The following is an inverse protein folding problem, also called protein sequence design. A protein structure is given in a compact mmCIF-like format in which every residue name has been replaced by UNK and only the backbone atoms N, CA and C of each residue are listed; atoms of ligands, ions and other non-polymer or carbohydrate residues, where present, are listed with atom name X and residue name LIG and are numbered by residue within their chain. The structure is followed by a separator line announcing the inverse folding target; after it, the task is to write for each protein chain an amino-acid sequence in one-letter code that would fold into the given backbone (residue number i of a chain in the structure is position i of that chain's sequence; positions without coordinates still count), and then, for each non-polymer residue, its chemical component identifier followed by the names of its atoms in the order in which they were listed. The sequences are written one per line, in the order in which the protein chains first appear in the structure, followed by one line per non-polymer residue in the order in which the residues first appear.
data_IF_733469815514
#
_entry.id   IF_733469815514
#
_cell.length_a   1.000
_cell.length_b   1.000
_cell.length_c   1.000
_cell.angle_alpha   90.00
_cell.angle_beta   90.00
_cell.angle_gamma   90.00
#
_symmetry.space_group_name_H-M   'P 1'
#
loop_
_entity.id
_entity.type
_entity.pdbx_description
1 polymer ?
2 branched ?
3 non-polymer ?
4 non-polymer ?
5 non-polymer ?
6 water ?
#
# COMPACT_ATOMS: atom_id res chain seq x y z
N UNK A 3 -21.11 -18.33 -11.09
CA UNK A 3 -20.49 -18.27 -9.73
C UNK A 3 -21.59 -18.34 -8.62
N UNK A 4 -21.19 -18.61 -7.35
CA UNK A 4 -22.23 -18.74 -6.34
C UNK A 4 -23.09 -17.46 -6.13
N UNK A 5 -24.38 -17.65 -5.84
CA UNK A 5 -25.24 -16.50 -5.54
C UNK A 5 -24.84 -15.88 -4.17
N UNK A 6 -24.74 -14.54 -4.11
CA UNK A 6 -24.55 -13.96 -2.76
C UNK A 6 -25.76 -14.25 -1.88
N UNK A 7 -25.52 -14.30 -0.58
CA UNK A 7 -26.46 -14.74 0.46
C UNK A 7 -26.78 -13.53 1.29
N UNK A 8 -27.93 -12.90 0.97
CA UNK A 8 -28.27 -11.63 1.63
C UNK A 8 -28.34 -11.71 3.14
N UNK A 9 -28.79 -12.91 3.62
CA UNK A 9 -29.02 -13.06 5.02
C UNK A 9 -27.87 -13.80 5.76
N UNK A 10 -26.67 -13.80 5.16
CA UNK A 10 -25.48 -14.39 5.78
C UNK A 10 -24.35 -13.39 5.69
N UNK A 11 -23.83 -12.95 6.81
CA UNK A 11 -22.69 -11.98 6.87
C UNK A 11 -21.46 -12.60 6.22
N UNK A 12 -20.72 -11.75 5.49
CA UNK A 12 -19.51 -12.24 4.81
C UNK A 12 -18.52 -12.61 5.93
N UNK A 13 -18.52 -11.89 7.03
CA UNK A 13 -17.66 -12.10 8.21
C UNK A 13 -18.44 -11.84 9.49
N UNK A 14 -18.30 -12.71 10.47
CA UNK A 14 -18.85 -12.37 11.80
C UNK A 14 -17.86 -11.93 12.83
N UNK A 15 -16.55 -11.91 12.46
CA UNK A 15 -15.53 -11.54 13.41
C UNK A 15 -14.86 -10.24 13.16
N UNK A 16 -15.14 -9.60 11.99
CA UNK A 16 -14.46 -8.34 11.72
C UNK A 16 -15.40 -7.37 11.01
N UNK A 17 -14.99 -6.10 11.02
CA UNK A 17 -15.64 -4.96 10.29
C UNK A 17 -15.24 -5.09 8.81
N UNK A 18 -16.24 -5.11 7.90
CA UNK A 18 -15.94 -5.29 6.43
C UNK A 18 -16.25 -4.06 5.62
N UNK A 19 -16.80 -3.08 6.29
CA UNK A 19 -17.07 -1.79 5.58
C UNK A 19 -16.88 -0.66 6.55
N UNK A 20 -16.18 0.40 6.16
CA UNK A 20 -15.97 1.55 7.06
C UNK A 20 -17.28 2.42 7.25
N UNK A 21 -17.28 3.31 8.23
CA UNK A 21 -18.52 4.12 8.42
C UNK A 21 -18.73 5.08 7.28
N UNK A 22 -17.77 5.27 6.36
CA UNK A 22 -18.05 6.07 5.15
C UNK A 22 -18.28 5.17 3.95
N UNK A 23 -18.61 3.91 4.22
CA UNK A 23 -18.98 2.95 3.15
C UNK A 23 -17.87 2.56 2.16
N UNK A 24 -16.65 2.58 2.64
CA UNK A 24 -15.52 1.98 1.88
C UNK A 24 -15.33 0.53 2.33
N UNK A 25 -15.29 -0.42 1.41
CA UNK A 25 -15.01 -1.79 1.80
C UNK A 25 -13.66 -1.93 2.49
N UNK A 26 -13.66 -2.79 3.53
CA UNK A 26 -12.41 -3.20 4.17
C UNK A 26 -12.17 -4.63 3.68
N UNK A 27 -11.05 -4.86 2.96
CA UNK A 27 -10.83 -6.01 2.16
C UNK A 27 -10.19 -7.12 2.99
N UNK A 28 -11.04 -8.10 3.29
CA UNK A 28 -10.63 -9.35 3.88
C UNK A 28 -10.97 -10.54 3.03
N UNK A 29 -10.28 -11.68 3.30
CA UNK A 29 -10.67 -12.88 2.65
C UNK A 29 -12.14 -13.30 3.02
N UNK A 30 -12.91 -13.67 2.01
CA UNK A 30 -14.33 -13.98 2.20
C UNK A 30 -15.23 -12.82 1.87
N UNK A 31 -14.67 -11.63 1.63
CA UNK A 31 -15.52 -10.53 1.21
C UNK A 31 -15.61 -10.33 -0.28
N UNK A 32 -14.80 -11.00 -1.09
CA UNK A 32 -14.85 -10.78 -2.54
C UNK A 32 -14.74 -12.08 -3.32
N UNK A 33 -15.39 -12.09 -4.47
CA UNK A 33 -15.29 -13.16 -5.48
C UNK A 33 -14.35 -12.62 -6.54
N UNK A 34 -13.12 -13.13 -6.51
CA UNK A 34 -12.09 -12.64 -7.46
C UNK A 34 -12.41 -12.91 -8.91
N UNK A 35 -13.25 -13.92 -9.24
CA UNK A 35 -13.57 -14.14 -10.60
C UNK A 35 -14.39 -12.99 -11.15
N UNK A 36 -15.27 -12.42 -10.31
CA UNK A 36 -16.07 -11.29 -10.83
C UNK A 36 -15.18 -10.05 -11.02
N UNK A 37 -14.34 -9.77 -10.01
CA UNK A 37 -13.44 -8.60 -10.06
C UNK A 37 -12.43 -8.70 -11.24
N UNK A 38 -11.87 -9.90 -11.39
CA UNK A 38 -10.91 -10.07 -12.48
C UNK A 38 -11.58 -9.78 -13.83
N UNK A 39 -12.81 -10.27 -14.06
CA UNK A 39 -13.49 -9.86 -15.26
C UNK A 39 -13.68 -8.35 -15.41
N UNK A 40 -14.13 -7.67 -14.34
CA UNK A 40 -14.39 -6.26 -14.44
C UNK A 40 -13.13 -5.55 -14.81
N UNK A 41 -11.99 -5.93 -14.19
CA UNK A 41 -10.78 -5.18 -14.45
C UNK A 41 -10.09 -5.54 -15.75
N UNK A 42 -10.23 -6.79 -16.17
CA UNK A 42 -9.70 -7.15 -17.53
C UNK A 42 -10.49 -6.44 -18.63
N UNK A 43 -11.76 -6.21 -18.41
CA UNK A 43 -12.61 -5.55 -19.46
C UNK A 43 -12.10 -4.15 -19.69
N UNK A 44 -11.40 -3.56 -18.71
CA UNK A 44 -10.84 -2.21 -18.89
C UNK A 44 -9.34 -2.29 -19.26
N UNK A 45 -8.79 -3.50 -19.45
CA UNK A 45 -7.38 -3.69 -19.75
C UNK A 45 -6.51 -2.94 -18.73
N UNK A 46 -6.81 -3.21 -17.48
CA UNK A 46 -6.22 -2.39 -16.42
C UNK A 46 -4.73 -2.64 -16.30
N UNK A 47 -3.95 -1.57 -16.15
CA UNK A 47 -2.53 -1.71 -15.92
C UNK A 47 -2.15 -1.14 -14.57
N UNK A 48 -1.45 -1.94 -13.81
CA UNK A 48 -1.03 -1.59 -12.44
C UNK A 48 0.46 -1.31 -12.41
N UNK A 49 0.83 -0.16 -11.92
CA UNK A 49 2.23 0.12 -11.63
C UNK A 49 2.51 -0.15 -10.18
N UNK A 50 3.68 -0.70 -9.94
CA UNK A 50 4.14 -0.93 -8.54
C UNK A 50 5.44 -0.23 -8.31
N UNK A 51 5.45 0.68 -7.32
CA UNK A 51 6.74 1.32 -6.98
C UNK A 51 7.38 0.63 -5.78
N UNK A 52 8.70 0.56 -5.79
CA UNK A 52 9.42 -0.07 -4.67
C UNK A 52 10.79 0.56 -4.65
N UNK A 53 11.28 0.91 -3.48
CA UNK A 53 12.59 1.53 -3.30
C UNK A 53 13.57 0.55 -2.70
N UNK A 54 14.76 0.48 -3.30
CA UNK A 54 15.79 -0.40 -2.73
C UNK A 54 17.11 0.35 -2.77
N UNK A 55 17.38 1.02 -1.69
CA UNK A 55 18.53 1.92 -1.54
C UNK A 55 19.47 1.28 -0.52
N UNK A 56 20.77 1.46 -0.82
CA UNK A 56 21.87 0.88 0.01
C UNK A 56 21.67 -0.66 0.16
N UNK A 57 21.67 -1.17 1.38
CA UNK A 57 21.69 -2.59 1.60
C UNK A 57 20.38 -3.29 1.19
N UNK A 58 19.37 -2.46 1.01
CA UNK A 58 18.02 -3.06 0.80
C UNK A 58 17.88 -3.58 -0.62
N UNK A 59 18.87 -3.37 -1.51
CA UNK A 59 18.83 -4.07 -2.81
C UNK A 59 18.83 -5.60 -2.60
N UNK A 60 19.28 -6.06 -1.43
CA UNK A 60 19.27 -7.48 -1.18
C UNK A 60 17.87 -8.12 -1.13
N UNK A 61 16.86 -7.29 -0.85
CA UNK A 61 15.48 -7.78 -0.70
C UNK A 61 14.78 -7.93 -2.07
N UNK A 62 15.38 -7.42 -3.13
CA UNK A 62 14.63 -7.37 -4.41
C UNK A 62 14.37 -8.73 -5.03
N UNK A 63 15.30 -9.70 -4.93
CA UNK A 63 15.14 -10.94 -5.64
C UNK A 63 13.86 -11.63 -5.09
N UNK A 64 13.74 -11.80 -3.77
CA UNK A 64 12.56 -12.51 -3.27
C UNK A 64 11.29 -11.64 -3.48
N UNK A 65 11.44 -10.33 -3.34
CA UNK A 65 10.26 -9.49 -3.54
C UNK A 65 9.72 -9.67 -4.97
N UNK A 66 10.61 -9.63 -5.96
CA UNK A 66 10.11 -9.74 -7.36
C UNK A 66 9.68 -11.15 -7.71
N UNK A 67 10.44 -12.18 -7.25
CA UNK A 67 10.05 -13.57 -7.54
C UNK A 67 8.65 -13.89 -7.03
N UNK A 68 8.42 -13.45 -5.78
CA UNK A 68 7.10 -13.70 -5.17
C UNK A 68 6.02 -12.78 -5.75
N UNK A 69 6.33 -11.55 -6.14
CA UNK A 69 5.34 -10.69 -6.86
C UNK A 69 4.89 -11.36 -8.13
N UNK A 70 5.83 -12.02 -8.84
CA UNK A 70 5.44 -12.73 -10.06
C UNK A 70 4.49 -13.90 -9.75
N UNK A 71 4.60 -14.51 -8.56
CA UNK A 71 3.68 -15.61 -8.29
C UNK A 71 2.30 -15.16 -7.77
N UNK A 72 2.22 -13.97 -7.21
CA UNK A 72 1.04 -13.58 -6.44
C UNK A 72 0.46 -12.22 -6.71
N UNK A 73 1.22 -11.30 -7.36
CA UNK A 73 0.73 -9.93 -7.48
C UNK A 73 0.05 -9.68 -8.84
N UNK A 74 -1.27 -9.51 -8.86
CA UNK A 74 -1.98 -9.06 -10.11
C UNK A 74 -1.75 -10.03 -11.26
N UNK A 75 -1.66 -11.33 -10.97
CA UNK A 75 -1.39 -12.28 -12.04
C UNK A 75 -2.59 -12.27 -12.98
N UNK A 76 -2.24 -12.22 -14.23
CA UNK A 76 -3.16 -12.09 -15.34
C UNK A 76 -3.51 -10.70 -15.82
N UNK A 77 -3.05 -9.70 -15.07
CA UNK A 77 -3.27 -8.35 -15.45
C UNK A 77 -1.98 -7.71 -15.91
N UNK A 78 -2.07 -6.52 -16.52
CA UNK A 78 -0.82 -5.86 -16.96
C UNK A 78 -0.14 -5.21 -15.74
N UNK A 79 1.14 -5.41 -15.61
CA UNK A 79 1.90 -4.88 -14.43
C UNK A 79 3.19 -4.22 -14.94
N UNK A 80 3.52 -3.08 -14.35
CA UNK A 80 4.86 -2.44 -14.55
C UNK A 80 5.43 -2.17 -13.21
N UNK A 81 6.60 -2.82 -12.98
CA UNK A 81 7.35 -2.55 -11.78
C UNK A 81 8.21 -1.31 -12.00
N UNK A 82 8.28 -0.41 -11.01
CA UNK A 82 9.26 0.66 -11.09
C UNK A 82 10.13 0.56 -9.86
N UNK A 83 11.37 0.19 -10.05
CA UNK A 83 12.32 -0.11 -8.98
C UNK A 83 13.21 1.14 -8.83
N UNK A 84 13.07 1.85 -7.74
CA UNK A 84 13.93 3.02 -7.45
C UNK A 84 15.15 2.62 -6.63
N UNK A 85 16.35 2.87 -7.18
CA UNK A 85 17.53 2.35 -6.49
C UNK A 85 18.77 3.24 -6.74
N UNK A 86 19.68 3.22 -5.79
CA UNK A 86 21.02 3.85 -6.04
C UNK A 86 22.03 2.91 -6.66
N UNK A 87 21.61 1.69 -6.96
CA UNK A 87 22.48 0.66 -7.45
C UNK A 87 21.76 -0.09 -8.57
N UNK A 88 21.61 0.53 -9.77
CA UNK A 88 20.94 -0.26 -10.87
C UNK A 88 21.55 -1.64 -11.23
N UNK A 89 22.87 -1.80 -11.25
CA UNK A 89 23.49 -3.15 -11.47
C UNK A 89 23.14 -4.22 -10.43
N UNK A 90 22.64 -3.82 -9.27
CA UNK A 90 22.34 -4.79 -8.26
C UNK A 90 20.91 -5.32 -8.42
N UNK A 91 20.15 -4.74 -9.37
CA UNK A 91 18.76 -5.19 -9.54
C UNK A 91 18.81 -6.59 -10.20
N UNK A 92 18.25 -7.60 -9.55
CA UNK A 92 18.32 -8.99 -10.09
C UNK A 92 17.49 -9.12 -11.34
N UNK A 93 17.96 -9.99 -12.26
CA UNK A 93 17.29 -10.16 -13.53
C UNK A 93 16.27 -11.26 -13.31
N UNK A 94 15.08 -10.90 -12.90
CA UNK A 94 14.03 -11.92 -12.64
C UNK A 94 13.16 -12.05 -13.88
N UNK A 95 12.84 -13.30 -14.16
CA UNK A 95 12.03 -13.58 -15.40
C UNK A 95 10.55 -13.27 -15.09
N UNK A 96 9.97 -12.50 -16.01
CA UNK A 96 8.60 -12.00 -15.78
C UNK A 96 7.61 -12.77 -16.65
N UNK A 97 6.38 -12.89 -16.15
CA UNK A 97 5.27 -13.41 -16.98
C UNK A 97 4.88 -12.45 -18.08
N UNK A 98 4.08 -12.91 -19.02
CA UNK A 98 3.67 -12.07 -20.12
C UNK A 98 2.81 -10.86 -19.63
N UNK A 99 2.99 -9.74 -20.31
CA UNK A 99 2.29 -8.50 -19.96
C UNK A 99 2.84 -7.75 -18.74
N UNK A 100 4.04 -8.10 -18.33
CA UNK A 100 4.63 -7.53 -17.13
C UNK A 100 6.03 -7.01 -17.50
N UNK A 101 6.37 -5.82 -17.02
CA UNK A 101 7.61 -5.13 -17.36
C UNK A 101 8.21 -4.55 -16.13
N UNK A 102 9.52 -4.29 -16.19
CA UNK A 102 10.20 -3.67 -15.02
C UNK A 102 11.13 -2.57 -15.49
N UNK A 103 11.08 -1.42 -14.83
CA UNK A 103 11.95 -0.30 -15.17
C UNK A 103 12.74 0.04 -13.94
N UNK A 104 14.02 0.36 -14.13
CA UNK A 104 14.88 0.77 -13.01
C UNK A 104 15.08 2.28 -13.10
N UNK A 105 14.80 2.98 -12.01
CA UNK A 105 14.90 4.43 -11.94
C UNK A 105 15.97 4.71 -10.93
N UNK A 106 17.07 5.36 -11.35
CA UNK A 106 18.13 5.61 -10.40
C UNK A 106 17.84 6.85 -9.57
N UNK A 107 18.12 6.71 -8.29
CA UNK A 107 17.98 7.77 -7.33
C UNK A 107 19.42 8.16 -6.96
N UNK A 108 19.56 9.41 -6.53
CA UNK A 108 18.43 10.25 -6.15
C UNK A 108 17.89 11.15 -7.24
N UNK A 118 12.25 12.40 3.33
CA UNK A 118 11.31 12.86 2.27
C UNK A 118 11.44 12.13 0.95
N UNK A 119 12.44 11.25 0.88
CA UNK A 119 12.85 10.64 -0.33
C UNK A 119 11.57 10.04 -0.99
N UNK A 120 10.84 9.14 -0.32
CA UNK A 120 9.86 8.38 -1.13
C UNK A 120 8.70 9.20 -1.62
N UNK A 121 8.07 9.99 -0.75
CA UNK A 121 6.92 10.75 -1.22
C UNK A 121 7.36 11.75 -2.30
N UNK A 122 8.53 12.38 -2.13
CA UNK A 122 9.02 13.37 -3.12
C UNK A 122 9.24 12.67 -4.46
N UNK A 123 9.90 11.50 -4.41
CA UNK A 123 10.23 10.79 -5.65
C UNK A 123 9.00 10.17 -6.29
N UNK A 124 8.08 9.63 -5.49
CA UNK A 124 6.83 9.17 -6.11
C UNK A 124 5.98 10.26 -6.71
N UNK A 125 5.96 11.41 -6.02
CA UNK A 125 5.22 12.59 -6.55
C UNK A 125 5.80 12.99 -7.89
N UNK A 126 7.15 13.12 -7.96
CA UNK A 126 7.77 13.63 -9.28
C UNK A 126 7.43 12.59 -10.41
N UNK A 127 7.63 11.31 -10.03
CA UNK A 127 7.51 10.23 -10.99
C UNK A 127 6.03 10.08 -11.47
N UNK A 128 5.08 10.29 -10.56
CA UNK A 128 3.67 10.05 -10.83
C UNK A 128 3.10 11.08 -11.78
N UNK A 129 3.84 12.21 -11.90
CA UNK A 129 3.45 13.32 -12.82
C UNK A 129 4.01 13.15 -14.21
N UNK A 130 4.86 12.16 -14.46
CA UNK A 130 5.48 11.99 -15.78
C UNK A 130 4.53 11.40 -16.81
N UNK A 131 4.67 11.89 -18.05
CA UNK A 131 3.78 11.50 -19.16
C UNK A 131 3.88 10.03 -19.54
N UNK A 132 5.06 9.41 -19.32
CA UNK A 132 5.24 7.94 -19.61
C UNK A 132 4.32 7.05 -18.73
N UNK A 133 3.65 7.62 -17.70
CA UNK A 133 2.55 6.85 -17.02
C UNK A 133 1.18 6.96 -17.69
N UNK A 134 1.07 7.56 -18.88
CA UNK A 134 -0.22 7.65 -19.56
C UNK A 134 -0.95 6.29 -19.63
N UNK A 135 -0.18 5.21 -19.82
CA UNK A 135 -0.76 3.87 -20.00
C UNK A 135 -1.24 3.30 -18.66
N UNK A 136 -0.66 3.78 -17.53
CA UNK A 136 -0.82 3.10 -16.21
C UNK A 136 -2.06 3.63 -15.52
N UNK A 137 -2.90 2.72 -14.95
CA UNK A 137 -4.19 3.14 -14.45
C UNK A 137 -4.19 3.35 -12.92
N UNK A 138 -3.42 2.49 -12.22
CA UNK A 138 -3.32 2.52 -10.75
C UNK A 138 -1.88 2.42 -10.37
N UNK A 139 -1.51 3.06 -9.29
CA UNK A 139 -0.19 2.85 -8.66
C UNK A 139 -0.34 2.28 -7.31
N UNK A 140 0.56 1.33 -6.99
CA UNK A 140 0.61 0.66 -5.68
C UNK A 140 2.07 0.92 -5.17
N UNK A 141 2.19 1.35 -3.94
CA UNK A 141 3.47 1.84 -3.40
C UNK A 141 3.81 1.06 -2.16
N UNK A 142 4.89 0.29 -2.22
CA UNK A 142 5.23 -0.68 -1.15
C UNK A 142 6.65 -0.68 -0.73
N UNK A 143 6.81 -1.17 0.49
CA UNK A 143 8.15 -1.46 1.02
C UNK A 143 8.76 -2.67 0.30
N UNK A 144 10.09 -2.79 0.33
CA UNK A 144 10.81 -3.87 -0.34
C UNK A 144 11.21 -5.06 0.56
N UNK A 145 11.23 -4.79 1.88
CA UNK A 145 11.63 -5.77 2.82
C UNK A 145 10.48 -6.72 3.16
N UNK A 146 9.94 -7.35 2.14
CA UNK A 146 8.64 -8.04 2.16
C UNK A 146 8.65 -9.14 1.15
N UNK A 147 7.75 -10.07 1.28
CA UNK A 147 7.49 -11.06 0.28
C UNK A 147 6.01 -11.35 0.15
N UNK A 148 5.62 -11.68 -1.06
CA UNK A 148 4.27 -12.14 -1.26
C UNK A 148 4.17 -13.60 -0.96
N UNK A 149 3.17 -13.98 -0.16
CA UNK A 149 2.84 -15.40 0.12
C UNK A 149 1.50 -15.86 -0.38
N UNK A 150 0.64 -14.91 -0.78
CA UNK A 150 -0.67 -15.34 -1.25
C UNK A 150 -1.20 -14.20 -2.15
N UNK A 151 -2.39 -14.45 -2.70
CA UNK A 151 -2.99 -13.51 -3.69
C UNK A 151 -3.06 -12.07 -3.19
N UNK A 152 -2.49 -11.16 -4.03
CA UNK A 152 -2.73 -9.68 -3.91
C UNK A 152 -3.13 -9.26 -5.28
N UNK A 153 -4.43 -8.96 -5.46
CA UNK A 153 -4.95 -8.75 -6.80
C UNK A 153 -5.90 -7.55 -6.87
N UNK A 154 -6.70 -7.60 -7.92
CA UNK A 154 -7.42 -6.35 -8.28
C UNK A 154 -8.50 -5.99 -7.26
N UNK A 155 -8.80 -6.86 -6.32
CA UNK A 155 -9.68 -6.50 -5.16
C UNK A 155 -9.18 -5.27 -4.42
N UNK A 156 -7.86 -4.94 -4.52
CA UNK A 156 -7.41 -3.76 -3.81
C UNK A 156 -7.62 -2.45 -4.55
N UNK A 157 -7.94 -2.56 -5.84
CA UNK A 157 -7.85 -1.34 -6.68
C UNK A 157 -9.12 -0.54 -6.54
N UNK A 158 -8.90 0.78 -6.55
CA UNK A 158 -9.92 1.75 -6.14
C UNK A 158 -9.24 3.13 -6.29
N UNK A 159 -10.02 4.22 -6.22
CA UNK A 159 -9.32 5.51 -6.35
C UNK A 159 -8.23 5.79 -5.31
N UNK A 160 -8.44 5.34 -4.04
CA UNK A 160 -7.50 5.66 -3.00
C UNK A 160 -7.59 4.58 -1.92
N UNK A 161 -6.46 3.95 -1.64
CA UNK A 161 -6.53 2.95 -0.48
C UNK A 161 -5.36 3.16 0.48
N UNK A 162 -5.62 2.76 1.74
CA UNK A 162 -4.52 2.59 2.71
C UNK A 162 -4.73 1.21 3.29
N UNK A 163 -3.79 0.81 4.14
CA UNK A 163 -3.73 -0.55 4.69
C UNK A 163 -3.66 -0.44 6.20
N UNK A 164 -4.50 -1.23 6.86
CA UNK A 164 -4.40 -1.25 8.37
C UNK A 164 -3.05 -1.83 8.86
N UNK A 165 -2.36 -1.01 9.66
CA UNK A 165 -1.11 -1.41 10.28
C UNK A 165 -1.37 -2.64 11.18
N UNK A 166 -0.53 -3.67 11.04
CA UNK A 166 -0.80 -4.93 11.69
C UNK A 166 -0.61 -4.83 13.25
N UNK A 167 0.09 -3.79 13.74
CA UNK A 167 0.26 -3.67 15.22
C UNK A 167 -0.88 -2.92 15.90
N UNK A 168 -1.78 -2.29 15.13
CA UNK A 168 -2.68 -1.30 15.68
C UNK A 168 -4.14 -1.57 15.32
N UNK A 169 -4.45 -2.61 14.57
CA UNK A 169 -5.79 -2.73 14.04
C UNK A 169 -6.75 -2.94 15.17
N UNK A 170 -6.27 -3.51 16.30
CA UNK A 170 -7.17 -3.74 17.44
C UNK A 170 -7.05 -2.62 18.47
N UNK A 171 -6.29 -1.57 18.22
CA UNK A 171 -6.05 -0.52 19.19
C UNK A 171 -7.14 0.58 19.21
N UNK A 172 -7.29 1.27 20.35
CA UNK A 172 -8.13 2.46 20.31
C UNK A 172 -7.26 3.61 19.85
N UNK A 173 -7.92 4.65 19.36
CA UNK A 173 -7.26 5.75 18.68
C UNK A 173 -6.26 6.52 19.54
N UNK A 174 -6.51 6.61 20.85
CA UNK A 174 -5.54 7.28 21.70
C UNK A 174 -4.23 6.51 21.73
N UNK A 175 -4.25 5.19 21.49
CA UNK A 175 -3.01 4.41 21.46
C UNK A 175 -2.27 4.53 20.07
N UNK A 176 -3.02 4.91 19.02
CA UNK A 176 -2.33 5.13 17.75
C UNK A 176 -1.17 6.15 17.87
N UNK A 177 -0.07 5.83 17.19
CA UNK A 177 1.15 6.67 17.21
C UNK A 177 1.15 7.74 16.12
N UNK A 178 0.03 8.46 16.05
CA UNK A 178 -0.08 9.65 15.21
C UNK A 178 0.91 10.74 15.69
N UNK A 179 1.30 11.67 14.83
CA UNK A 179 1.98 12.88 15.27
C UNK A 179 1.03 13.65 16.24
N UNK A 180 1.49 13.95 17.47
CA UNK A 180 0.64 14.63 18.47
C UNK A 180 1.01 16.11 18.75
N UNK A 181 2.08 16.58 18.17
CA UNK A 181 2.48 17.99 18.36
C UNK A 181 1.76 18.88 17.35
N UNK A 182 0.99 19.90 17.83
CA UNK A 182 0.25 20.79 16.97
C UNK A 182 1.16 21.57 16.03
N UNK A 183 2.45 21.68 16.35
CA UNK A 183 3.32 22.45 15.45
C UNK A 183 3.67 21.70 14.17
N UNK A 184 3.30 20.42 14.10
CA UNK A 184 3.57 19.60 12.88
C UNK A 184 2.35 19.58 11.94
N UNK A 185 2.61 19.63 10.62
CA UNK A 185 1.56 19.46 9.62
C UNK A 185 0.84 18.08 9.76
N UNK A 186 1.52 17.08 10.31
CA UNK A 186 0.91 15.74 10.49
C UNK A 186 0.05 15.65 11.75
N UNK A 187 -0.08 16.72 12.53
CA UNK A 187 -0.80 16.66 13.77
C UNK A 187 -2.24 16.08 13.68
N UNK A 188 -2.53 15.14 14.55
CA UNK A 188 -3.90 14.63 14.72
C UNK A 188 -4.24 14.64 16.22
N UNK A 189 -5.32 15.38 16.59
CA UNK A 189 -5.80 15.46 17.99
C UNK A 189 -6.12 14.11 18.56
N UNK A 190 -6.09 13.99 19.89
CA UNK A 190 -6.35 12.67 20.55
C UNK A 190 -7.73 12.12 20.33
N UNK A 191 -8.72 12.98 20.04
CA UNK A 191 -10.08 12.46 19.81
C UNK A 191 -10.46 12.30 18.32
N UNK A 192 -9.44 12.37 17.43
CA UNK A 192 -9.67 12.19 15.96
C UNK A 192 -8.90 10.99 15.46
N UNK A 193 -9.38 10.46 14.34
CA UNK A 193 -8.68 9.32 13.71
C UNK A 193 -9.63 8.16 13.51
N UNK A 194 -9.62 7.58 12.29
CA UNK A 194 -10.40 6.41 12.03
C UNK A 194 -9.61 5.12 12.25
N UNK A 195 -8.41 5.03 11.62
CA UNK A 195 -7.56 3.86 11.69
C UNK A 195 -6.14 4.34 11.72
N UNK A 196 -5.22 3.44 12.03
CA UNK A 196 -3.79 3.72 11.84
C UNK A 196 -3.32 2.93 10.61
N UNK A 197 -2.98 3.74 9.59
CA UNK A 197 -2.55 3.12 8.27
C UNK A 197 -1.01 2.89 8.23
N UNK A 198 -0.59 1.78 7.60
CA UNK A 198 0.93 1.51 7.48
C UNK A 198 1.47 2.21 6.27
N UNK A 199 2.63 2.84 6.46
CA UNK A 199 3.26 3.53 5.32
C UNK A 199 3.81 2.56 4.28
N UNK A 200 3.82 1.27 4.53
CA UNK A 200 4.47 0.26 3.65
C UNK A 200 3.55 -0.21 2.52
N UNK A 201 2.28 0.24 2.46
CA UNK A 201 1.39 -0.24 1.38
C UNK A 201 0.22 0.74 1.25
N UNK A 202 0.28 1.60 0.21
CA UNK A 202 -0.86 2.44 -0.12
C UNK A 202 -0.89 2.56 -1.61
N UNK A 203 -1.95 3.16 -2.13
CA UNK A 203 -2.02 3.27 -3.60
C UNK A 203 -3.37 3.81 -4.04
N UNK A 204 -3.65 3.69 -5.34
CA UNK A 204 -4.88 4.30 -5.80
C UNK A 204 -4.78 4.52 -7.28
N UNK A 205 -5.69 5.29 -7.84
CA UNK A 205 -5.43 5.74 -9.23
C UNK A 205 -4.23 6.66 -9.32
N UNK A 206 -3.69 6.73 -10.55
CA UNK A 206 -2.51 7.63 -10.72
C UNK A 206 -2.83 9.02 -10.16
N UNK A 207 -3.98 9.57 -10.55
CA UNK A 207 -4.38 10.90 -10.04
C UNK A 207 -4.40 10.99 -8.51
N UNK A 208 -5.04 10.00 -7.85
CA UNK A 208 -5.10 10.06 -6.38
C UNK A 208 -3.76 9.84 -5.70
N UNK A 209 -2.90 9.04 -6.33
CA UNK A 209 -1.53 8.90 -5.81
C UNK A 209 -0.70 10.20 -6.02
N UNK A 210 -0.93 10.84 -7.16
CA UNK A 210 -0.25 12.18 -7.38
C UNK A 210 -0.66 13.08 -6.24
N UNK A 211 -1.96 13.13 -5.95
CA UNK A 211 -2.45 14.10 -4.95
C UNK A 211 -1.93 13.77 -3.55
N UNK A 212 -1.94 12.47 -3.19
CA UNK A 212 -1.51 12.06 -1.87
C UNK A 212 0.00 12.35 -1.67
N UNK A 213 0.80 12.01 -2.66
CA UNK A 213 2.29 12.11 -2.49
C UNK A 213 2.72 13.56 -2.57
N UNK A 214 2.06 14.34 -3.42
CA UNK A 214 2.31 15.80 -3.41
C UNK A 214 1.92 16.37 -2.04
N UNK A 215 0.75 16.05 -1.50
CA UNK A 215 0.33 16.65 -0.23
C UNK A 215 1.33 16.25 0.87
N UNK A 216 1.72 14.96 0.92
CA UNK A 216 2.58 14.52 1.99
C UNK A 216 3.95 15.16 1.84
N UNK A 217 4.47 15.24 0.63
CA UNK A 217 5.81 15.84 0.44
C UNK A 217 5.78 17.35 0.80
N UNK A 218 4.75 18.07 0.34
CA UNK A 218 4.62 19.52 0.63
C UNK A 218 4.46 19.68 2.16
N UNK A 219 3.67 18.87 2.84
CA UNK A 219 3.56 18.90 4.34
C UNK A 219 4.93 18.65 5.01
N UNK A 220 5.70 17.72 4.49
CA UNK A 220 6.98 17.37 5.14
C UNK A 220 7.95 18.53 4.94
N UNK A 221 7.86 19.25 3.83
CA UNK A 221 8.76 20.42 3.58
C UNK A 221 8.42 21.57 4.48
N UNK A 222 7.12 21.73 4.79
CA UNK A 222 6.71 22.71 5.80
C UNK A 222 7.31 22.37 7.14
N UNK A 223 7.20 21.10 7.58
CA UNK A 223 7.67 20.71 8.90
C UNK A 223 9.17 20.94 9.00
N UNK A 224 9.89 20.61 7.92
CA UNK A 224 11.35 20.77 7.82
C UNK A 224 11.72 22.24 7.96
N UNK A 225 11.02 23.09 7.25
CA UNK A 225 11.29 24.53 7.41
C UNK A 225 11.09 24.96 8.86
N UNK A 226 10.11 24.36 9.55
CA UNK A 226 9.81 24.65 10.95
C UNK A 226 10.63 23.91 12.01
N UNK A 227 11.67 23.17 11.60
CA UNK A 227 12.47 22.34 12.56
C UNK A 227 11.76 21.21 13.30
N UNK A 228 10.75 20.61 12.65
CA UNK A 228 10.08 19.47 13.25
C UNK A 228 10.13 18.29 12.27
N UNK A 229 10.32 17.13 12.84
CA UNK A 229 10.21 15.89 12.10
C UNK A 229 9.13 15.08 12.77
N UNK A 230 8.10 14.73 11.97
CA UNK A 230 7.04 13.94 12.55
C UNK A 230 7.51 12.56 13.06
N UNK A 231 6.83 12.15 14.08
CA UNK A 231 7.22 10.99 14.87
C UNK A 231 7.54 9.71 14.05
N UNK A 232 6.70 9.41 13.05
CA UNK A 232 6.90 8.26 12.17
C UNK A 232 7.01 8.78 10.73
N UNK A 233 7.56 9.98 10.56
CA UNK A 233 8.05 10.46 9.24
C UNK A 233 6.92 10.37 8.19
N UNK A 234 7.19 9.75 7.04
CA UNK A 234 6.12 9.88 6.00
C UNK A 234 4.82 9.14 6.40
N UNK A 235 4.91 8.12 7.25
CA UNK A 235 3.72 7.44 7.75
C UNK A 235 2.82 8.36 8.57
N UNK A 236 3.44 9.28 9.31
CA UNK A 236 2.58 10.20 10.08
C UNK A 236 1.80 11.13 9.11
N UNK A 237 2.46 11.60 8.03
CA UNK A 237 1.82 12.50 7.01
C UNK A 237 0.77 11.67 6.20
N UNK A 238 1.08 10.40 5.94
CA UNK A 238 0.10 9.54 5.25
C UNK A 238 -1.18 9.42 6.11
N UNK A 239 -1.04 9.20 7.43
CA UNK A 239 -2.20 9.13 8.30
C UNK A 239 -3.00 10.45 8.36
N UNK A 240 -2.30 11.60 8.41
CA UNK A 240 -3.00 12.89 8.37
C UNK A 240 -3.75 13.02 7.05
N UNK A 241 -3.11 12.64 5.96
CA UNK A 241 -3.80 12.79 4.69
C UNK A 241 -5.05 11.91 4.59
N UNK A 242 -4.91 10.64 4.98
CA UNK A 242 -6.04 9.72 4.88
C UNK A 242 -7.13 9.95 5.94
N UNK A 243 -6.82 10.72 7.01
CA UNK A 243 -7.88 11.20 7.90
C UNK A 243 -8.73 12.20 7.18
N UNK A 244 -8.12 13.10 6.42
CA UNK A 244 -8.89 14.22 5.80
C UNK A 244 -9.40 13.88 4.45
N UNK A 245 -8.76 12.88 3.81
CA UNK A 245 -9.21 12.41 2.45
C UNK A 245 -9.40 10.93 2.56
N UNK A 246 -10.62 10.52 2.85
CA UNK A 246 -10.82 9.16 3.34
C UNK A 246 -10.64 8.19 2.18
N UNK A 247 -9.98 7.06 2.43
CA UNK A 247 -9.78 6.09 1.35
C UNK A 247 -11.06 5.41 0.89
N UNK A 248 -11.13 5.06 -0.39
CA UNK A 248 -12.30 4.41 -0.97
C UNK A 248 -12.29 2.88 -0.76
N UNK A 249 -11.13 2.31 -0.38
CA UNK A 249 -11.07 0.89 0.17
C UNK A 249 -10.01 0.99 1.24
N UNK A 250 -10.12 0.07 2.21
CA UNK A 250 -9.10 -0.11 3.25
C UNK A 250 -8.71 -1.55 3.18
N UNK A 251 -7.39 -1.82 3.09
CA UNK A 251 -6.92 -3.21 3.08
C UNK A 251 -6.72 -3.68 4.54
N UNK A 252 -7.20 -4.88 4.77
CA UNK A 252 -7.01 -5.51 6.11
C UNK A 252 -5.54 -5.84 6.28
N UNK A 253 -5.15 -6.24 7.52
CA UNK A 253 -3.72 -6.59 7.76
C UNK A 253 -3.29 -7.85 7.05
N UNK A 254 -4.20 -8.60 6.38
CA UNK A 254 -3.77 -9.70 5.49
C UNK A 254 -2.68 -9.18 4.53
N UNK A 255 -2.85 -7.90 4.14
CA UNK A 255 -2.01 -7.29 3.12
C UNK A 255 -0.71 -6.66 3.63
N UNK A 256 -0.50 -6.59 4.97
CA UNK A 256 0.78 -6.09 5.51
C UNK A 256 0.91 -6.71 6.90
N UNK A 257 1.59 -7.84 6.91
CA UNK A 257 1.65 -8.65 8.14
C UNK A 257 3.08 -8.95 8.51
N UNK A 258 3.36 -9.16 9.82
CA UNK A 258 4.69 -9.62 10.27
C UNK A 258 4.41 -10.89 11.11
N UNK A 259 4.73 -12.03 10.56
CA UNK A 259 4.35 -13.30 11.21
C UNK A 259 5.33 -13.56 12.37
N UNK A 260 6.56 -13.16 12.23
CA UNK A 260 7.51 -13.42 13.34
C UNK A 260 7.05 -12.61 14.54
N UNK A 261 6.61 -11.38 14.32
CA UNK A 261 6.12 -10.55 15.42
C UNK A 261 4.78 -10.95 16.00
N UNK A 262 3.83 -11.28 15.12
CA UNK A 262 2.45 -11.31 15.46
C UNK A 262 1.72 -12.61 15.20
N UNK A 263 2.45 -13.62 14.70
CA UNK A 263 1.89 -14.97 14.58
C UNK A 263 0.88 -15.07 13.45
N UNK A 264 -0.13 -15.87 13.65
CA UNK A 264 -1.19 -16.08 12.65
C UNK A 264 -2.51 -16.10 13.41
N UNK A 265 -3.02 -14.92 13.72
CA UNK A 265 -4.25 -14.83 14.55
C UNK A 265 -5.48 -15.35 13.89
N UNK A 266 -6.50 -15.68 14.71
CA UNK A 266 -7.67 -16.26 14.11
C UNK A 266 -8.40 -15.39 13.04
N UNK A 267 -8.31 -14.09 13.23
CA UNK A 267 -8.94 -13.18 12.26
C UNK A 267 -8.21 -13.09 10.94
N UNK A 268 -7.00 -13.65 10.80
CA UNK A 268 -6.39 -13.71 9.49
C UNK A 268 -6.51 -15.02 8.80
N UNK A 269 -7.29 -15.06 7.75
CA UNK A 269 -7.48 -16.27 6.96
C UNK A 269 -6.34 -16.53 5.96
N UNK A 270 -5.71 -15.41 5.54
CA UNK A 270 -4.56 -15.49 4.60
C UNK A 270 -3.56 -14.48 5.05
N UNK A 271 -2.25 -14.83 4.93
CA UNK A 271 -1.14 -13.87 5.14
C UNK A 271 -0.61 -13.61 3.71
N UNK A 272 -0.91 -12.43 3.17
CA UNK A 272 -0.67 -12.25 1.76
C UNK A 272 0.67 -11.57 1.45
N UNK A 273 1.10 -10.64 2.26
CA UNK A 273 2.31 -9.81 1.97
C UNK A 273 2.89 -9.54 3.33
N UNK A 274 4.09 -10.06 3.52
CA UNK A 274 4.60 -10.23 4.89
C UNK A 274 6.03 -9.74 4.97
N UNK A 275 6.35 -9.26 6.17
CA UNK A 275 7.69 -8.75 6.40
C UNK A 275 8.76 -9.84 6.36
N UNK A 276 9.89 -9.51 5.76
CA UNK A 276 11.08 -10.39 5.78
C UNK A 276 11.93 -9.98 7.00
N UNK A 277 12.28 -10.95 7.81
CA UNK A 277 12.98 -10.53 9.05
C UNK A 277 14.28 -9.80 8.73
N UNK A 278 14.60 -8.75 9.48
CA UNK A 278 15.83 -7.99 9.28
C UNK A 278 16.48 -7.51 10.57
N UNK A 279 17.66 -6.88 10.48
CA UNK A 279 18.32 -6.20 11.62
C UNK A 279 17.91 -4.74 11.78
#
# INVERSE_FOLDING_TARGET
MVYPQPKVLTPSRKDVLVVTPWLAPIVWEGTFNIDILNEQFRLQNTTIGLTVFAIKKYVAFLKLFLETAEKHFMVGHRVHYYVFTDQPAAVPRVTLGTGRQLSVLEVGAYKRWQDVSMRRMEMISDFSERRFLSEVDYLVCVDVDMEFRDHVGVEILTPLFGTLHPSFYGSSREAFTYERRPQSQAYIPKDEGDFYYMGAFFGGSVQEVQRLTRACHQAMMVDQANGIEAVWHDESHLNKYLLRHKPTKVLSPEYLWDQQLLGWPAVLRKLRFTAVPKNHQAVRNPE
#
